data_IF_374658248155
#
_entry.id   IF_374658248155
#
_cell.length_a   1.000
_cell.length_b   1.000
_cell.length_c   1.000
_cell.angle_alpha   90.00
_cell.angle_beta   90.00
_cell.angle_gamma   90.00
#
_symmetry.space_group_name_H-M   'P 1'
#
loop_
_entity.id
_entity.type
_entity.pdbx_description
1 polymer ?
#
# COMPACT_ATOMS: atom_id res chain seq x y z
N UNK A 1 3.08 -16.19 -18.31
CA UNK A 1 2.64 -14.88 -17.11
C UNK A 1 1.62 -14.05 -17.70
N UNK A 2 0.57 -14.43 -16.13
CA UNK A 2 -0.26 -13.72 -16.17
C UNK A 2 -0.39 -12.36 -15.71
N UNK A 3 -0.47 -11.55 -16.43
CA UNK A 3 -0.39 -9.81 -16.27
C UNK A 3 -1.74 -9.76 -15.72
N UNK A 4 -1.51 -9.64 -14.05
CA UNK A 4 -3.03 -9.49 -13.54
C UNK A 4 -3.17 -8.00 -13.83
N UNK A 5 -4.43 -7.59 -14.53
CA UNK A 5 -4.67 -6.26 -14.87
C UNK A 5 -5.04 -5.15 -13.73
N UNK A 6 -3.71 -4.84 -13.09
CA UNK A 6 -4.41 -3.69 -12.01
C UNK A 6 -4.53 -2.87 -12.87
N UNK A 7 -5.89 -2.41 -12.91
CA UNK A 7 -6.70 -1.21 -13.50
C UNK A 7 -5.74 -0.06 -13.08
N UNK A 8 -5.19 0.50 -13.97
CA UNK A 8 -4.53 1.87 -14.01
C UNK A 8 -5.45 3.07 -13.83
N UNK A 9 -6.72 2.83 -13.08
CA UNK A 9 -7.49 4.08 -12.61
C UNK A 9 -7.19 4.83 -11.61
N UNK A 10 -6.69 4.04 -10.37
CA UNK A 10 -5.91 4.61 -9.16
C UNK A 10 -4.75 4.16 -8.75
N UNK A 11 -3.89 4.93 -9.13
CA UNK A 11 -2.19 5.09 -8.84
C UNK A 11 -2.58 4.73 -7.45
N UNK A 12 -2.95 5.70 -6.39
CA UNK A 12 -2.94 5.79 -5.34
C UNK A 12 -2.96 4.35 -4.14
N UNK A 13 -4.40 3.71 -4.58
CA UNK A 13 -4.96 2.48 -4.62
C UNK A 13 -4.08 1.58 -5.30
N UNK A 14 -3.35 1.88 -5.94
CA UNK A 14 -2.37 0.39 -6.71
C UNK A 14 -0.85 0.38 -5.78
N UNK A 15 -0.37 1.59 -5.40
CA UNK A 15 0.78 1.83 -4.46
C UNK A 15 0.35 1.18 -2.79
N UNK A 16 -0.95 1.64 -2.49
CA UNK A 16 -1.38 1.32 -1.06
C UNK A 16 -1.35 -0.18 -1.22
N UNK A 17 -1.66 -0.92 -2.38
CA UNK A 17 -2.20 -2.77 -2.17
C UNK A 17 -0.94 -3.17 -2.84
N UNK A 18 -0.14 -2.73 -3.04
CA UNK A 18 1.20 -3.37 -2.68
C UNK A 18 1.98 -3.18 -1.86
N UNK A 19 2.26 -2.14 -0.96
CA UNK A 19 2.48 -1.30 -0.29
C UNK A 19 2.05 -2.22 1.08
N UNK A 20 0.67 -2.35 1.37
CA UNK A 20 0.50 -3.61 2.35
C UNK A 20 0.70 -5.11 1.75
N UNK A 21 1.40 -5.48 0.74
CA UNK A 21 1.71 -6.77 0.85
C UNK A 21 3.28 -6.69 1.17
N UNK A 22 4.15 -5.83 0.85
CA UNK A 22 5.37 -5.49 1.66
C UNK A 22 5.70 -5.48 3.06
N UNK A 23 4.78 -4.47 3.44
CA UNK A 23 4.30 -4.59 5.03
C UNK A 23 4.20 -5.88 5.65
N UNK A 24 3.41 -7.11 5.25
CA UNK A 24 3.49 -7.75 5.67
C UNK A 24 4.50 -8.92 5.54
N UNK A 25 4.77 -8.96 4.31
CA UNK A 25 6.15 -9.88 4.40
C UNK A 25 7.44 -9.06 4.90
N UNK A 26 7.89 -7.87 5.00
CA UNK A 26 9.25 -7.83 5.37
C UNK A 26 9.17 -6.16 6.22
N UNK A 27 7.83 -6.38 6.95
CA UNK A 27 7.53 -5.13 7.62
C UNK A 27 7.91 -3.58 6.68
N UNK A 28 8.48 -1.99 7.80
CA UNK A 28 9.36 -1.31 6.92
C UNK A 28 9.91 -0.96 6.32
N UNK A 29 10.76 -2.58 5.90
CA UNK A 29 11.92 -1.98 4.74
C UNK A 29 12.00 -1.67 3.72
N UNK A 30 10.54 -2.58 3.17
CA UNK A 30 10.42 -2.27 2.09
C UNK A 30 9.60 -0.94 1.40
N UNK A 31 9.20 -0.25 2.32
CA UNK A 31 7.81 0.80 2.12
C UNK A 31 8.83 2.29 1.77
N UNK A 32 9.75 1.48 0.64
CA UNK A 32 10.77 2.89 -0.25
C UNK A 32 9.90 3.26 -1.21
N UNK A 33 9.97 4.28 -1.79
CA UNK A 33 9.06 5.28 -3.20
C UNK A 33 9.33 4.50 -4.05
N UNK A 34 11.28 4.31 -4.40
CA UNK A 34 11.62 3.61 -5.30
C UNK A 34 10.85 2.16 -5.71
N UNK A 35 11.09 1.38 -4.83
CA UNK A 35 10.56 -0.08 -4.63
C UNK A 35 9.20 -0.35 -5.13
N UNK A 36 8.11 0.91 -4.55
CA UNK A 36 6.76 0.69 -4.81
C UNK A 36 6.75 0.67 -5.92
N UNK A 37 6.99 2.05 -6.68
CA UNK A 37 7.24 2.38 -7.76
C UNK A 37 7.29 1.32 -8.94
N UNK A 38 8.35 0.46 -8.70
CA UNK A 38 8.71 -0.52 -9.31
C UNK A 38 7.61 -1.34 -9.63
N UNK A 39 7.26 -1.92 -8.11
CA UNK A 39 5.92 -3.21 -8.03
C UNK A 39 5.20 -2.59 -9.12
N UNK A 40 4.69 -1.39 -8.99
CA UNK A 40 3.36 -1.25 -9.65
C UNK A 40 3.49 -0.36 -11.14
N UNK A 41 4.90 -0.51 -11.83
CA UNK A 41 5.34 -0.21 -13.22
C UNK A 41 5.53 1.12 -13.55
N UNK A 42 5.63 2.13 -12.18
CA UNK A 42 5.89 3.63 -12.55
C UNK A 42 6.88 4.44 -12.55
N UNK A 43 7.14 5.74 -12.75
CA UNK A 43 8.56 6.05 -12.33
C UNK A 43 8.18 7.07 -10.95
N UNK A 44 9.11 7.16 -10.30
CA UNK A 44 9.18 7.72 -8.52
C UNK A 44 8.10 8.95 -8.77
N UNK A 45 8.23 10.07 -9.91
CA UNK A 45 7.86 10.79 -9.97
C UNK A 45 6.03 10.95 -10.14
N UNK A 46 5.82 10.02 -10.39
CA UNK A 46 4.23 9.66 -10.89
C UNK A 46 4.08 9.08 -8.98
N UNK A 47 4.47 8.96 -8.44
CA UNK A 47 4.57 8.56 -7.10
C UNK A 47 4.13 9.90 -6.12
N UNK A 48 4.91 10.76 -6.42
CA UNK A 48 5.08 12.18 -6.03
C UNK A 48 4.21 12.91 -6.27
N UNK A 49 3.10 12.64 -7.05
CA UNK A 49 1.70 13.48 -7.77
C UNK A 49 0.58 13.34 -6.61
N UNK A 50 0.97 11.80 -6.11
CA UNK A 50 0.04 11.27 -4.83
C UNK A 50 0.32 11.72 -3.43
N UNK A 51 1.60 11.55 -3.27
CA UNK A 51 2.07 11.77 -2.39
C UNK A 51 3.16 12.26 -1.55
N UNK A 52 3.36 13.35 -1.37
CA UNK A 52 3.97 14.46 -1.44
C UNK A 52 5.39 14.19 -0.82
N UNK A 53 5.85 13.04 -0.26
CA UNK A 53 6.72 12.48 0.78
C UNK A 53 6.22 10.79 0.52
N UNK A 54 8.07 10.29 0.80
CA UNK A 54 7.86 8.63 1.35
C UNK A 54 7.47 8.41 2.15
N UNK A 55 6.98 9.64 3.37
CA UNK A 55 6.75 9.23 4.91
C UNK A 55 5.14 9.36 4.70
N UNK A 56 4.50 9.99 3.81
CA UNK A 56 3.19 10.48 3.40
C UNK A 56 2.46 9.23 3.13
N UNK A 57 3.14 8.41 2.14
CA UNK A 57 3.24 6.96 1.30
C UNK A 57 3.16 5.74 2.39
N UNK A 58 3.92 6.06 3.77
CA UNK A 58 4.25 5.25 4.53
C UNK A 58 2.90 5.73 5.73
N UNK A 59 3.18 6.21 5.79
CA UNK A 59 1.79 7.00 6.51
C UNK A 59 0.58 5.87 5.95
N UNK A 60 0.47 6.53 5.38
CA UNK A 60 -0.81 5.66 4.23
C UNK A 60 -1.32 4.01 4.14
N UNK A 61 -0.13 3.65 4.35
CA UNK A 61 -0.17 2.03 4.41
C UNK A 61 0.15 1.67 5.78
N UNK A 62 0.28 2.41 6.84
CA UNK A 62 0.31 1.97 8.18
C UNK A 62 -1.18 2.61 8.22
N UNK A 63 -1.80 3.71 8.10
CA UNK A 63 -3.45 4.07 8.38
C UNK A 63 -4.41 2.34 7.90
N UNK A 64 -3.95 2.38 6.59
CA UNK A 64 -4.80 0.97 6.00
C UNK A 64 -4.39 -0.31 6.71
N UNK A 65 -3.23 -0.14 7.21
CA UNK A 65 -3.14 -1.58 7.89
C UNK A 65 -3.61 -1.68 9.39
N UNK A 66 -3.61 -0.08 9.85
CA UNK A 66 -4.44 -0.26 11.20
C UNK A 66 -5.79 -0.62 11.29
N UNK A 67 -6.58 0.08 9.99
CA UNK A 67 -7.84 0.26 9.47
C UNK A 67 -7.92 -1.21 9.41
N UNK A 68 -7.65 -2.38 8.95
CA UNK A 68 -7.66 -3.81 8.61
C UNK A 68 -7.76 -4.43 10.10
N UNK A 69 -7.02 -4.06 10.87
CA UNK A 69 -6.36 -4.19 11.54
C UNK A 69 -7.91 -4.30 12.93
N UNK A 70 -8.40 -3.16 13.22
CA UNK A 70 -9.07 -2.85 13.52
C UNK A 70 -10.56 -2.87 13.31
N UNK A 71 -11.01 -3.14 11.92
CA UNK A 71 -11.99 -4.29 11.67
C UNK A 71 -12.44 -5.33 11.93
N UNK A 72 -11.10 -6.55 11.57
CA UNK A 72 -11.06 -7.89 12.23
C UNK A 72 -11.07 -8.02 13.69
N UNK A 73 -10.17 -6.87 14.91
CA UNK A 73 -10.59 -6.81 16.09
C UNK A 73 -12.12 -6.75 16.58
N UNK A 74 -12.90 -5.71 15.59
CA UNK A 74 -14.30 -5.62 16.26
C UNK A 74 -15.15 -6.67 15.59
N UNK A 75 -14.84 -6.96 14.38
CA UNK A 75 -15.50 -8.76 13.94
C UNK A 75 -15.47 -9.70 14.87
N UNK A 76 -13.98 -9.68 15.51
CA UNK A 76 -13.87 -10.80 16.28
C UNK A 76 -14.76 -10.77 18.00
N UNK A 77 -14.81 -9.37 18.19
CA UNK A 77 -15.24 -9.38 19.30
C UNK A 77 -17.33 -9.55 19.06
N UNK A 78 -17.60 -8.89 18.13
CA UNK A 78 -18.90 -8.95 17.62
C UNK A 78 -19.16 -10.69 17.29
N UNK A 79 -18.81 -11.28 16.91
CA UNK A 79 -18.84 -12.71 16.87
C UNK A 79 -19.43 -13.92 18.17
N UNK A 80 -18.88 -13.19 19.27
CA UNK A 80 -19.57 -13.59 20.60
C UNK A 80 -20.88 -13.38 21.38
#
# INVERSE_FOLDING_TARGET
MKKNSYHHGNLEEALLKVGMKEAKATGSRNLGVTHLAKLVDVTPMAVYRHFPSGENLKAAISQQAREELARRMASAVAKE
#
